data_IF_236416158544
#
_entry.id   IF_236416158544
#
_cell.length_a   1.000
_cell.length_b   1.000
_cell.length_c   1.000
_cell.angle_alpha   90.00
_cell.angle_beta   90.00
_cell.angle_gamma   90.00
#
_symmetry.space_group_name_H-M   'P 1'
#
loop_
_entity.id
_entity.type
_entity.pdbx_description
1 polymer ?
#
# COMPACT_ATOMS: atom_id res chain seq x y z
N UNK A 1 16.81 -18.36 -8.31
CA UNK A 1 16.30 -17.83 -9.28
C UNK A 1 15.06 -17.97 -9.94
N UNK A 2 14.76 -19.26 -9.74
CA UNK A 2 13.31 -19.44 -10.51
C UNK A 2 12.14 -19.16 -9.32
N UNK A 3 12.38 -19.06 -8.13
CA UNK A 3 11.26 -18.34 -7.28
C UNK A 3 11.45 -16.69 -7.50
N UNK A 4 12.36 -16.01 -8.00
CA UNK A 4 12.17 -14.43 -8.65
C UNK A 4 11.44 -14.46 -9.99
N UNK A 5 11.75 -15.03 -10.91
CA UNK A 5 11.20 -14.80 -11.99
C UNK A 5 9.49 -15.16 -11.97
N UNK A 6 9.37 -16.82 -10.76
CA UNK A 6 7.26 -16.73 -10.49
C UNK A 6 6.98 -15.30 -10.12
N UNK A 7 7.80 -14.49 -8.75
CA UNK A 7 7.17 -13.72 -7.76
C UNK A 7 6.48 -12.50 -9.13
N UNK A 8 7.99 -12.55 -10.05
CA UNK A 8 8.31 -11.11 -10.75
C UNK A 8 6.19 -11.21 -11.91
N UNK A 9 6.51 -12.78 -12.65
CA UNK A 9 5.28 -12.94 -13.23
C UNK A 9 3.97 -12.97 -12.75
N UNK A 10 3.74 -13.49 -11.24
CA UNK A 10 2.67 -13.26 -10.63
C UNK A 10 2.25 -11.62 -10.49
N UNK A 11 3.54 -10.87 -10.04
CA UNK A 11 3.17 -9.19 -10.00
C UNK A 11 2.87 -8.65 -11.43
N UNK A 12 3.76 -9.01 -12.45
CA UNK A 12 2.87 -8.89 -13.83
C UNK A 12 1.37 -8.86 -13.96
N UNK A 13 0.93 -9.81 -13.54
CA UNK A 13 -0.50 -10.76 -14.00
C UNK A 13 -1.04 -9.89 -12.61
N UNK A 14 -0.48 -9.81 -11.67
CA UNK A 14 -1.45 -9.09 -10.43
C UNK A 14 -1.97 -7.47 -10.98
N UNK A 15 -1.05 -7.18 -11.62
CA UNK A 15 -1.44 -5.48 -12.23
C UNK A 15 -1.99 -5.38 -13.45
N UNK A 16 -2.01 -6.40 -14.51
CA UNK A 16 -2.97 -6.70 -15.95
C UNK A 16 -4.32 -7.11 -14.96
N UNK A 17 -4.51 -7.31 -13.79
CA UNK A 17 -5.75 -7.73 -13.05
C UNK A 17 -6.76 -6.50 -12.57
N UNK A 18 -5.50 -6.14 -11.65
CA UNK A 18 -6.11 -5.26 -10.81
C UNK A 18 -6.07 -3.60 -11.30
N UNK A 19 -5.45 -3.47 -12.24
CA UNK A 19 -5.21 -1.73 -12.95
C UNK A 19 -7.22 -1.70 -13.87
N UNK A 20 -7.52 -3.17 -14.28
CA UNK A 20 -8.79 -2.70 -14.95
C UNK A 20 -9.79 -2.41 -14.14
N UNK A 21 -9.74 -3.48 -12.82
CA UNK A 21 -10.59 -3.46 -11.65
C UNK A 21 -10.78 -2.45 -11.15
N UNK A 22 -9.59 -1.46 -10.45
CA UNK A 22 -9.24 -0.41 -10.27
C UNK A 22 -10.28 0.55 -11.21
N UNK A 23 -9.52 0.81 -12.42
CA UNK A 23 -10.36 1.51 -13.51
C UNK A 23 -12.14 1.75 -13.81
N UNK A 24 -12.72 0.15 -13.58
CA UNK A 24 -14.12 -0.27 -13.29
C UNK A 24 -14.88 0.14 -12.02
N UNK A 25 -14.34 0.30 -10.55
CA UNK A 25 -14.54 -0.02 -9.82
C UNK A 25 -14.77 1.55 -8.77
N UNK A 26 -13.45 1.96 -9.04
CA UNK A 26 -12.92 3.24 -8.90
C UNK A 26 -14.02 4.58 -9.28
N UNK A 27 -14.69 5.35 -8.52
CA UNK A 27 -15.74 6.06 -8.34
C UNK A 27 -15.56 7.23 -9.50
N UNK A 28 -15.78 7.13 -10.60
CA UNK A 28 -15.32 8.18 -11.76
C UNK A 28 -15.35 9.85 -11.36
N UNK A 29 -15.80 10.12 -10.68
CA UNK A 29 -16.02 11.52 -10.51
C UNK A 29 -16.41 11.82 -8.74
N UNK A 30 -15.65 11.01 -7.84
CA UNK A 30 -16.02 11.63 -6.24
C UNK A 30 -14.19 12.16 -6.13
N UNK A 31 -14.37 13.75 -6.29
CA UNK A 31 -12.72 14.50 -5.71
C UNK A 31 -13.08 13.65 -4.07
N UNK A 32 -12.65 12.72 -4.05
CA UNK A 32 -12.35 12.08 -2.59
C UNK A 32 -11.19 13.12 -2.06
N UNK A 33 -11.41 13.95 -1.08
CA UNK A 33 -10.69 14.58 -0.76
C UNK A 33 -10.02 13.85 0.28
N UNK A 34 -9.20 12.94 -0.10
CA UNK A 34 -7.95 12.22 0.65
C UNK A 34 -6.91 13.19 1.35
N UNK A 35 -6.93 14.82 1.15
CA UNK A 35 -6.44 15.48 1.82
C UNK A 35 -6.70 15.24 3.51
N UNK A 36 -7.40 14.79 3.67
CA UNK A 36 -7.87 14.43 4.78
C UNK A 36 -7.18 13.58 5.50
N UNK A 37 -7.21 12.05 4.87
CA UNK A 37 -6.49 11.46 4.99
C UNK A 37 -5.41 10.99 4.76
N UNK A 38 -4.21 12.00 4.08
CA UNK A 38 -2.90 12.15 4.04
C UNK A 38 -2.64 12.67 5.47
N UNK A 39 -3.06 13.79 6.21
CA UNK A 39 -3.09 14.52 7.07
C UNK A 39 -2.96 13.25 8.20
N UNK A 40 -3.13 12.54 8.28
CA UNK A 40 -2.91 11.03 9.30
C UNK A 40 -1.75 10.32 9.12
N UNK A 41 -1.67 10.21 7.56
CA UNK A 41 -0.46 9.52 7.30
C UNK A 41 0.87 9.71 8.34
N UNK A 42 1.37 11.05 8.29
CA UNK A 42 2.60 11.77 9.25
C UNK A 42 2.37 10.94 10.75
N UNK A 43 1.49 11.06 11.35
CA UNK A 43 1.34 10.59 12.62
C UNK A 43 1.41 9.21 12.99
N UNK A 44 0.63 8.77 12.20
CA UNK A 44 1.12 7.74 12.38
C UNK A 44 1.79 6.27 12.04
N UNK A 45 2.82 6.91 10.78
CA UNK A 45 3.86 6.41 10.74
C UNK A 45 5.13 7.19 11.60
N UNK A 46 4.79 8.32 12.35
CA UNK A 46 5.98 8.43 13.45
C UNK A 46 5.11 7.81 14.34
N UNK A 47 3.99 7.26 15.17
CA UNK A 47 3.89 6.06 16.20
C UNK A 47 4.34 4.58 15.64
N UNK A 48 4.20 4.00 14.50
CA UNK A 48 4.90 2.80 14.17
C UNK A 48 6.37 3.00 14.12
N UNK A 49 6.77 4.40 13.96
CA UNK A 49 8.53 3.99 13.97
C UNK A 49 8.54 3.74 15.27
N UNK A 50 8.17 4.46 16.50
CA UNK A 50 8.21 4.54 17.93
C UNK A 50 7.86 3.12 17.97
N UNK A 51 6.74 2.12 17.88
CA UNK A 51 6.39 0.86 18.37
C UNK A 51 7.50 0.17 17.34
N UNK A 52 7.93 0.10 16.63
CA UNK A 52 9.22 -0.51 16.17
C UNK A 52 10.57 -0.35 16.66
N UNK A 53 10.31 0.88 17.38
CA UNK A 53 11.84 0.97 18.20
C UNK A 53 11.81 0.22 19.43
N UNK A 54 10.62 0.18 20.41
CA UNK A 54 10.11 -0.18 21.71
C UNK A 54 10.20 -2.08 21.14
N UNK A 55 9.59 -2.57 20.17
CA UNK A 55 9.70 -3.76 19.95
C UNK A 55 11.52 -3.89 19.92
N UNK A 56 11.88 -3.13 19.04
CA UNK A 56 13.32 -3.82 18.63
C UNK A 56 14.26 -3.51 20.02
N UNK A 57 13.88 -2.84 21.15
CA UNK A 57 15.09 -2.62 22.16
C UNK A 57 14.44 -3.59 23.33
N UNK A 58 13.12 -3.62 23.07
CA UNK A 58 12.41 -4.74 24.83
C UNK A 58 11.97 -5.76 24.17
N UNK A 59 12.03 -6.20 23.04
CA UNK A 59 11.55 -7.73 22.42
C UNK A 59 12.50 -8.47 21.34
#
# INVERSE_FOLDING_TARGET
METLLIILVILFVALIVILPLVEKYAPKGETRGYGNLTRFIFPLVALLIVAQMIRYYFF
#
